data_IF_915925984705
#
_entry.id   IF_915925984705
#
_cell.length_a   1.000
_cell.length_b   1.000
_cell.length_c   1.000
_cell.angle_alpha   90.00
_cell.angle_beta   90.00
_cell.angle_gamma   90.00
#
_symmetry.space_group_name_H-M   'P 1'
#
loop_
_entity.id
_entity.type
_entity.pdbx_description
1 polymer ?
#
# COMPACT_ATOMS: atom_id res chain seq x y z
N UNK A 1 16.93 13.75 4.66
CA UNK A 1 17.95 13.90 3.16
C UNK A 1 18.53 12.25 3.44
N UNK A 2 19.28 12.29 4.43
CA UNK A 2 20.26 10.81 4.08
C UNK A 2 19.55 9.76 4.14
N UNK A 3 18.97 9.64 4.79
CA UNK A 3 17.82 8.67 5.14
C UNK A 3 17.46 7.88 3.79
N UNK A 4 16.29 9.36 2.81
CA UNK A 4 16.09 9.57 1.38
C UNK A 4 16.79 8.85 0.63
N UNK A 5 18.30 9.07 0.28
CA UNK A 5 19.02 8.48 -0.33
C UNK A 5 19.54 6.78 -0.06
N UNK A 6 19.67 6.66 1.04
CA UNK A 6 19.49 5.23 1.45
C UNK A 6 18.81 4.51 1.08
N UNK A 7 17.11 4.76 1.00
CA UNK A 7 16.26 4.19 0.55
C UNK A 7 16.04 4.16 -0.41
N UNK A 8 16.58 5.00 -1.61
CA UNK A 8 16.80 5.28 -3.09
C UNK A 8 17.35 4.20 -3.41
N UNK A 9 18.93 3.81 -3.36
CA UNK A 9 19.72 3.31 -3.37
C UNK A 9 19.29 1.61 -3.30
N UNK A 10 18.61 1.62 -2.13
CA UNK A 10 18.44 -0.16 -1.66
C UNK A 10 16.82 -0.65 -2.61
N UNK A 11 16.01 0.76 -3.16
CA UNK A 11 14.85 0.77 -4.03
C UNK A 11 15.70 0.17 -5.36
N UNK A 12 16.49 0.55 -5.90
CA UNK A 12 17.33 0.64 -7.12
C UNK A 12 17.34 -0.57 -7.24
N UNK A 13 18.72 -1.31 -6.34
CA UNK A 13 19.22 -3.18 -6.36
C UNK A 13 17.68 -3.65 -6.15
N UNK A 14 16.56 -3.44 -5.39
CA UNK A 14 15.55 -4.36 -5.38
C UNK A 14 14.63 -3.97 -7.04
N UNK A 15 14.87 -2.81 -7.59
CA UNK A 15 14.11 -2.78 -8.61
C UNK A 15 15.14 -3.45 -9.71
N UNK A 16 16.44 -3.74 -9.29
CA UNK A 16 16.91 -4.39 -10.45
C UNK A 16 16.63 -6.46 -10.54
N UNK A 17 16.68 -6.64 -8.99
CA UNK A 17 16.49 -7.79 -8.66
C UNK A 17 15.33 -8.73 -9.43
N UNK A 18 14.15 -7.25 -8.95
CA UNK A 18 12.74 -7.64 -9.28
C UNK A 18 12.80 -8.02 -11.13
N UNK A 19 12.87 -6.79 -11.71
CA UNK A 19 13.58 -7.00 -13.16
C UNK A 19 13.87 -8.15 -13.89
N UNK A 20 15.25 -8.78 -13.29
CA UNK A 20 15.67 -9.82 -13.79
C UNK A 20 15.23 -11.39 -13.74
N UNK A 21 14.39 -11.38 -12.29
CA UNK A 21 13.30 -12.40 -11.93
C UNK A 21 12.24 -12.26 -12.74
N UNK A 22 11.05 -11.03 -12.69
CA UNK A 22 10.30 -11.15 -13.60
C UNK A 22 10.62 -11.63 -15.40
N UNK A 23 11.62 -11.32 -15.46
CA UNK A 23 12.12 -11.45 -17.18
C UNK A 23 12.67 -13.67 -17.20
N UNK A 24 13.39 -13.25 -16.40
CA UNK A 24 13.60 -15.08 -16.25
C UNK A 24 12.21 -16.11 -15.54
N UNK A 25 11.28 -15.90 -14.80
CA UNK A 25 10.11 -16.90 -14.34
C UNK A 25 9.26 -15.87 -15.14
N UNK A 26 8.91 -15.94 -16.15
CA UNK A 26 7.37 -14.98 -16.67
C UNK A 26 5.97 -14.88 -15.97
N UNK A 27 6.00 -16.32 -15.26
CA UNK A 27 4.41 -17.13 -14.98
C UNK A 27 4.00 -16.10 -13.69
N UNK A 28 2.89 -16.25 -13.45
CA UNK A 28 2.13 -15.76 -12.01
C UNK A 28 2.47 -16.72 -11.16
N UNK A 29 2.93 -15.97 -9.47
CA UNK A 29 3.20 -15.89 -8.66
C UNK A 29 3.98 -15.34 -7.52
N UNK A 30 4.58 -14.27 -8.65
CA UNK A 30 5.45 -12.90 -8.17
C UNK A 30 6.80 -13.37 -7.50
N UNK A 31 6.99 -12.82 -6.34
CA UNK A 31 8.49 -12.91 -5.18
C UNK A 31 8.29 -14.15 -4.58
N UNK A 32 6.65 -14.75 -4.33
CA UNK A 32 6.70 -16.18 -3.64
C UNK A 32 7.71 -17.43 -4.27
N UNK A 33 6.62 -17.21 -6.01
CA UNK A 33 7.47 -18.43 -6.92
C UNK A 33 8.57 -18.22 -7.03
N UNK A 34 9.19 -16.68 -6.73
CA UNK A 34 10.93 -16.53 -7.18
C UNK A 34 11.81 -17.37 -6.05
N UNK A 35 11.40 -17.37 -4.76
CA UNK A 35 12.13 -17.61 -3.30
C UNK A 35 11.80 -18.72 -3.45
N UNK A 36 11.00 -19.26 -3.82
CA UNK A 36 10.19 -21.24 -4.31
C UNK A 36 11.77 -22.17 -5.40
N UNK A 37 11.58 -21.57 -6.17
CA UNK A 37 12.58 -21.58 -7.52
C UNK A 37 14.07 -21.60 -6.96
N UNK A 38 14.70 -20.53 -6.41
CA UNK A 38 16.12 -20.25 -6.18
C UNK A 38 16.16 -20.33 -4.77
N UNK A 39 15.25 -21.38 -3.70
CA UNK A 39 15.82 -21.50 -2.45
C UNK A 39 15.17 -22.61 -2.17
N UNK A 40 16.25 -23.39 -0.89
CA UNK A 40 16.01 -24.16 -0.66
C UNK A 40 14.78 -24.44 0.74
N UNK A 41 13.75 -24.94 0.92
CA UNK A 41 12.70 -24.97 2.23
C UNK A 41 13.86 -24.92 3.38
N UNK A 42 13.05 -24.16 3.86
CA UNK A 42 12.09 -23.42 4.06
C UNK A 42 11.42 -22.17 4.14
N UNK A 43 12.39 -21.70 3.11
CA UNK A 43 12.61 -19.95 2.52
C UNK A 43 11.58 -19.74 2.24
N UNK A 44 10.93 -20.10 0.89
CA UNK A 44 9.69 -20.33 0.28
C UNK A 44 8.41 -19.84 1.34
N UNK A 45 8.00 -20.40 2.33
CA UNK A 45 7.26 -19.90 3.52
C UNK A 45 7.06 -18.85 4.04
N UNK A 46 8.77 -19.00 4.53
CA UNK A 46 9.13 -17.22 5.31
C UNK A 46 9.11 -16.40 4.47
N UNK A 47 9.29 -16.15 3.05
CA UNK A 47 8.61 -15.09 1.91
C UNK A 47 6.87 -14.84 1.95
N UNK A 48 6.32 -15.92 1.96
CA UNK A 48 5.10 -16.01 1.99
C UNK A 48 4.43 -15.09 3.31
N UNK A 49 4.97 -15.69 4.46
CA UNK A 49 4.53 -14.94 5.85
C UNK A 49 5.45 -13.04 5.92
N UNK A 50 6.52 -13.05 5.45
CA UNK A 50 6.53 -11.94 5.32
C UNK A 50 6.19 -11.07 4.62
N UNK A 51 5.67 -11.36 2.84
CA UNK A 51 4.42 -10.67 2.68
C UNK A 51 3.46 -10.50 3.05
N UNK A 52 2.43 -11.43 3.65
CA UNK A 52 1.33 -11.01 4.44
C UNK A 52 1.27 -10.32 5.35
N UNK A 53 2.23 -10.19 6.58
CA UNK A 53 2.77 -9.30 7.22
C UNK A 53 2.80 -8.06 6.83
N UNK A 54 3.53 -7.71 6.01
CA UNK A 54 3.85 -6.65 5.24
C UNK A 54 2.76 -5.97 4.56
N UNK A 55 2.03 -6.52 4.16
CA UNK A 55 0.71 -6.06 3.25
C UNK A 55 -0.12 -5.89 4.43
N UNK A 56 -0.39 -6.41 5.78
CA UNK A 56 -1.31 -6.00 6.43
C UNK A 56 -1.07 -4.71 7.48
N UNK A 57 0.42 -4.94 7.51
CA UNK A 57 1.01 -3.83 8.30
C UNK A 57 0.59 -2.52 7.67
N UNK A 58 1.18 -2.59 6.19
CA UNK A 58 0.92 -1.47 5.40
C UNK A 58 -0.59 -0.84 5.58
N UNK A 59 -1.49 -2.47 5.00
CA UNK A 59 -2.77 -1.62 5.02
C UNK A 59 -3.77 -0.81 6.54
N UNK A 60 -2.88 -1.41 7.25
CA UNK A 60 -3.32 -1.10 8.82
C UNK A 60 -2.86 0.48 9.17
N UNK A 61 -1.85 0.90 8.40
CA UNK A 61 -0.99 1.99 8.47
C UNK A 61 -1.51 3.15 7.37
N UNK A 62 -1.91 3.04 6.57
CA UNK A 62 -3.08 3.35 5.98
C UNK A 62 -4.14 3.95 6.20
N UNK A 63 -5.20 3.46 6.55
CA UNK A 63 -6.03 3.43 7.19
C UNK A 63 -6.42 4.53 8.65
N UNK A 64 -5.15 4.24 9.25
CA UNK A 64 -5.26 4.79 10.57
C UNK A 64 -4.57 6.47 9.93
N UNK A 65 -3.03 6.66 9.05
CA UNK A 65 -3.19 7.38 8.26
C UNK A 65 -4.17 8.64 7.97
N UNK A 66 -4.92 7.60 6.82
CA UNK A 66 -6.48 8.67 6.71
C UNK A 66 -7.08 9.07 7.42
N UNK A 67 -7.46 8.04 8.89
CA UNK A 67 -8.43 8.42 9.88
C UNK A 67 -7.34 9.80 10.70
N UNK A 68 -6.27 9.91 11.08
CA UNK A 68 -6.01 11.24 11.32
C UNK A 68 -6.05 12.40 10.68
N UNK A 69 -5.82 11.86 9.45
CA UNK A 69 -6.01 13.33 8.51
C UNK A 69 -7.16 13.89 8.27
N UNK A 70 -8.08 12.79 8.15
CA UNK A 70 -9.62 12.93 7.82
C UNK A 70 -9.95 13.54 9.37
N UNK A 71 -10.04 12.89 10.38
CA UNK A 71 -10.32 13.68 11.65
C UNK A 71 -9.38 15.51 11.92
N UNK A 72 -8.65 15.46 11.58
CA UNK A 72 -7.99 17.21 11.95
C UNK A 72 -8.33 17.36 10.24
N UNK A 73 -8.73 17.39 9.69
CA UNK A 73 -9.37 18.36 8.61
C UNK A 73 -11.04 18.70 9.05
N UNK A 74 -11.79 17.81 9.66
CA UNK A 74 -13.29 18.18 10.59
C UNK A 74 -12.90 19.13 11.17
N UNK A 75 -11.58 19.45 12.13
CA UNK A 75 -11.10 19.41 13.72
C UNK A 75 -10.77 21.21 12.58
N UNK A 76 -10.43 21.31 11.59
CA UNK A 76 -9.94 22.57 11.20
C UNK A 76 -11.26 23.63 10.41
N UNK A 77 -11.95 22.73 10.01
CA UNK A 77 -13.24 22.54 8.90
C UNK A 77 -14.48 22.94 10.25
N UNK A 78 -13.94 23.47 11.62
CA UNK A 78 -14.67 23.48 13.12
C UNK A 78 -16.07 22.75 12.81
N UNK A 79 -16.56 21.38 12.48
CA UNK A 79 -17.38 20.19 12.09
C UNK A 79 -17.51 19.49 13.75
N UNK A 80 -15.99 18.98 14.14
CA UNK A 80 -15.89 18.04 14.75
C UNK A 80 -14.40 18.23 14.99
N UNK A 81 -14.35 18.26 16.26
CA UNK A 81 -13.48 18.09 17.23
C UNK A 81 -12.45 16.87 17.21
N UNK A 82 -11.11 16.87 16.96
CA UNK A 82 -10.24 15.45 17.25
C UNK A 82 -9.91 14.98 18.49
N UNK A 83 -10.16 13.85 18.37
CA UNK A 83 -10.10 13.08 19.39
C UNK A 83 -9.90 11.39 19.14
N UNK A 84 -8.79 11.07 19.76
CA UNK A 84 -8.53 9.63 19.92
C UNK A 84 -9.25 8.76 19.32
N UNK A 85 -10.57 8.51 20.14
CA UNK A 85 -11.68 8.17 19.51
C UNK A 85 -12.30 8.10 18.10
N UNK A 86 -12.58 9.26 18.11
CA UNK A 86 -13.03 9.73 16.53
C UNK A 86 -11.70 8.82 15.41
N UNK A 87 -10.45 9.48 15.90
CA UNK A 87 -9.33 8.80 15.27
C UNK A 87 -9.64 7.26 14.77
N UNK A 88 -9.59 6.71 15.80
CA UNK A 88 -9.73 4.90 15.90
C UNK A 88 -10.67 4.60 15.57
N UNK A 89 -12.21 5.03 15.68
CA UNK A 89 -13.76 4.64 14.97
C UNK A 89 -13.28 5.27 13.63
N UNK A 90 -13.32 6.08 13.00
CA UNK A 90 -12.70 6.28 11.88
C UNK A 90 -11.93 5.06 11.22
N UNK A 91 -10.65 5.05 11.72
CA UNK A 91 -9.83 4.23 11.19
C UNK A 91 -10.25 2.49 10.69
N UNK A 92 -11.24 2.35 12.08
CA UNK A 92 -12.06 0.96 11.88
C UNK A 92 -12.82 1.41 11.50
N UNK A 93 -13.98 2.20 10.45
CA UNK A 93 -14.71 2.16 9.65
C UNK A 93 -14.19 1.66 8.52
N UNK A 94 -13.19 2.93 7.91
CA UNK A 94 -12.49 2.71 7.08
C UNK A 94 -11.84 0.93 6.59
N UNK A 95 -11.54 0.23 7.32
CA UNK A 95 -11.20 -0.68 7.09
C UNK A 95 -12.23 -1.88 6.85
N UNK A 96 -12.99 -1.63 7.93
CA UNK A 96 -14.01 -2.22 7.18
C UNK A 96 -14.99 -1.97 5.98
N UNK A 97 -15.16 -1.16 5.77
CA UNK A 97 -15.49 -0.45 4.60
C UNK A 97 -14.44 -1.10 3.00
N UNK A 98 -13.20 -1.34 3.58
CA UNK A 98 -12.28 -1.51 2.17
C UNK A 98 -12.75 -2.47 2.45
N UNK A 99 -12.44 -3.54 3.60
CA UNK A 99 -12.08 -5.13 3.55
C UNK A 99 -13.75 -5.70 2.85
N UNK A 100 -14.40 -4.81 3.18
CA UNK A 100 -16.24 -5.55 2.52
C UNK A 100 -16.05 -4.97 1.21
N UNK A 101 -15.37 -3.90 0.32
CA UNK A 101 -15.19 -3.75 -1.10
C UNK A 101 -14.67 -4.59 -1.62
N UNK A 102 -13.56 -5.39 -1.16
CA UNK A 102 -12.23 -6.27 -1.24
C UNK A 102 -12.73 -7.54 -1.45
N UNK A 103 -13.85 -7.58 -0.54
CA UNK A 103 -14.57 -8.72 -0.55
C UNK A 103 -15.51 -9.50 -1.70
N UNK A 104 -16.25 -8.30 -1.91
CA UNK A 104 -17.19 -8.17 -2.89
C UNK A 104 -16.98 -8.16 -4.12
N UNK A 105 -15.92 -7.30 -4.12
CA UNK A 105 -15.03 -7.57 -6.14
C UNK A 105 -13.88 -7.04 -6.11
N UNK A 106 -12.64 -7.51 -6.49
CA UNK A 106 -11.15 -7.03 -6.96
C UNK A 106 -11.73 -6.08 -7.66
N UNK A 107 -12.19 -6.50 -9.03
CA UNK A 107 -12.26 -5.71 -10.10
C UNK A 107 -13.47 -4.34 -9.68
N UNK A 108 -13.86 -4.04 -8.68
CA UNK A 108 -14.42 -2.64 -8.23
C UNK A 108 -13.02 -1.61 -7.88
N UNK A 109 -12.47 -2.28 -7.26
CA UNK A 109 -11.56 -1.56 -6.68
C UNK A 109 -10.08 -1.31 -7.60
N UNK A 110 -9.82 -1.87 -8.62
CA UNK A 110 -8.99 -1.68 -9.89
C UNK A 110 -9.62 -0.16 -10.91
N UNK A 111 -10.60 -0.13 -10.82
CA UNK A 111 -11.43 0.68 -11.72
C UNK A 111 -11.25 2.15 -10.33
N UNK A 112 -11.22 1.79 -9.24
CA UNK A 112 -11.38 2.92 -7.97
C UNK A 112 -9.89 3.72 -7.96
N UNK A 113 -8.82 2.49 -8.16
CA UNK A 113 -7.46 3.21 -8.21
C UNK A 113 -7.39 3.50 -9.34
N UNK A 114 -7.69 3.38 -10.70
CA UNK A 114 -7.31 3.99 -11.86
C UNK A 114 -7.50 5.14 -11.76
N UNK A 115 -8.83 5.93 -11.29
CA UNK A 115 -9.59 6.89 -10.95
C UNK A 115 -8.76 7.76 -10.19
N UNK A 116 -8.58 7.58 -8.95
CA UNK A 116 -7.45 7.85 -8.31
C UNK A 116 -6.15 8.64 -8.85
N UNK A 117 -5.07 7.56 -9.81
CA UNK A 117 -4.30 7.73 -10.28
C UNK A 117 -4.60 8.54 -11.36
N UNK A 118 -5.37 8.94 -12.06
CA UNK A 118 -5.96 10.18 -13.36
C UNK A 118 -5.92 11.35 -12.23
N UNK A 119 -6.70 11.26 -11.25
CA UNK A 119 -7.18 12.64 -10.41
C UNK A 119 -5.49 12.97 -10.12
N UNK A 120 -4.72 12.49 -9.60
CA UNK A 120 -3.48 13.00 -8.94
C UNK A 120 -2.36 13.01 -10.21
N UNK A 121 -2.21 12.54 -11.31
CA UNK A 121 -1.70 13.23 -12.77
C UNK A 121 -2.23 14.15 -13.32
N UNK A 122 -3.22 14.35 -12.99
CA UNK A 122 -4.00 15.79 -13.07
C UNK A 122 -3.78 16.85 -12.40
N UNK A 123 -3.97 16.66 -11.07
CA UNK A 123 -2.99 17.53 -9.88
C UNK A 123 -2.18 17.75 -10.30
N UNK A 124 -1.13 16.66 -9.89
CA UNK A 124 0.29 17.17 -10.75
C UNK A 124 0.17 17.92 -11.76
N UNK A 125 -0.18 17.57 -13.06
CA UNK A 125 0.15 18.73 -14.26
C UNK A 125 -0.47 19.63 -13.72
N UNK A 126 -1.81 20.59 -13.43
CA UNK A 126 -2.39 21.43 -13.06
C UNK A 126 -1.65 22.47 -11.98
N UNK A 127 -0.60 22.02 -11.36
CA UNK A 127 0.39 22.70 -10.65
C UNK A 127 1.93 22.63 -10.78
N UNK A 128 1.85 22.48 -12.00
CA UNK A 128 3.64 22.65 -12.81
C UNK A 128 3.32 23.91 -13.38
N UNK A 129 4.44 24.83 -12.56
CA UNK A 129 4.58 25.88 -13.25
C UNK A 129 4.65 25.93 -15.16
#
# INVERSE_FOLDING_TARGET
MIAFLFNGIITIFTAFTYAELSSALPDTGGGYRWVREGMPRPNAFLSGWMSWFAHTIAGSLYAVAFASFFAHLLDTAKILESSIFLEKGLAAIAIIAFTFINVRGTSQTSKVGNVITISQITIIRNNSP
#
